data_IF_965087254855
#
_entry.id   IF_965087254855
#
_cell.length_a   1.000
_cell.length_b   1.000
_cell.length_c   1.000
_cell.angle_alpha   90.00
_cell.angle_beta   90.00
_cell.angle_gamma   90.00
#
_symmetry.space_group_name_H-M   'P 1'
#
loop_
_entity.id
_entity.type
_entity.pdbx_description
1 polymer ?
#
# COMPACT_ATOMS: atom_id res chain seq x y z
N UNK A 1 12.42 -49.64 -21.69
CA UNK A 1 12.68 -48.76 -20.04
C UNK A 1 12.15 -47.67 -20.09
N UNK A 2 10.81 -47.18 -19.45
CA UNK A 2 10.46 -46.11 -19.76
C UNK A 2 11.04 -44.93 -18.80
N UNK A 3 11.99 -43.66 -18.98
CA UNK A 3 12.46 -43.23 -17.72
C UNK A 3 11.24 -42.25 -16.54
N UNK A 4 11.11 -43.01 -15.79
CA UNK A 4 10.61 -42.13 -14.54
C UNK A 4 10.87 -40.71 -14.50
N UNK A 5 9.76 -39.94 -14.78
CA UNK A 5 10.13 -38.84 -15.37
C UNK A 5 10.10 -38.27 -13.70
N UNK A 6 11.23 -37.89 -12.69
CA UNK A 6 11.38 -37.75 -11.43
C UNK A 6 10.84 -35.93 -11.38
N UNK A 7 10.31 -35.69 -10.67
CA UNK A 7 9.22 -34.27 -10.33
C UNK A 7 10.16 -33.87 -9.28
N UNK A 8 10.07 -32.35 -9.62
CA UNK A 8 10.63 -31.53 -8.93
C UNK A 8 10.23 -32.15 -6.83
N UNK A 9 8.92 -32.17 -7.06
CA UNK A 9 8.41 -32.51 -6.00
C UNK A 9 8.97 -34.17 -4.64
N UNK A 10 9.86 -34.55 -5.75
CA UNK A 10 10.35 -35.89 -5.30
C UNK A 10 11.48 -34.98 -4.29
N UNK A 11 12.04 -34.05 -4.40
CA UNK A 11 12.95 -33.54 -3.52
C UNK A 11 12.60 -33.44 -2.01
N UNK A 12 14.32 -33.36 -0.98
CA UNK A 12 13.56 -33.05 -0.10
C UNK A 12 13.42 -30.99 0.25
N UNK A 13 12.77 -31.28 1.23
CA UNK A 13 11.82 -29.82 1.73
C UNK A 13 13.43 -29.06 1.50
N UNK A 14 14.09 -29.28 2.06
CA UNK A 14 15.35 -28.33 2.85
C UNK A 14 15.96 -27.54 0.79
N UNK A 15 16.18 -28.64 0.54
CA UNK A 15 16.47 -28.51 -1.39
C UNK A 15 15.84 -27.75 -2.24
N UNK A 16 14.50 -27.96 -1.70
CA UNK A 16 13.48 -26.92 -2.17
C UNK A 16 13.02 -25.73 -1.94
N UNK A 17 13.59 -25.49 -0.81
CA UNK A 17 13.88 -23.75 0.12
C UNK A 17 15.17 -23.42 -0.43
N UNK A 18 16.17 -24.46 -0.86
CA UNK A 18 17.65 -23.77 -1.36
C UNK A 18 17.27 -22.90 -2.75
N UNK A 19 16.74 -24.19 -3.80
CA UNK A 19 15.93 -23.66 -4.97
C UNK A 19 15.26 -22.61 -4.90
N UNK A 20 14.51 -22.33 -4.00
CA UNK A 20 13.37 -21.04 -3.79
C UNK A 20 13.90 -19.78 -3.38
N UNK A 21 15.23 -19.95 -2.29
CA UNK A 21 15.79 -18.43 -1.91
C UNK A 21 16.28 -17.93 -3.67
N UNK A 22 17.15 -19.34 -4.15
CA UNK A 22 17.60 -18.77 -5.05
C UNK A 22 17.09 -17.86 -6.09
N UNK A 23 15.79 -18.63 -6.55
CA UNK A 23 15.17 -17.88 -7.63
C UNK A 23 14.13 -16.60 -6.74
N UNK A 24 14.37 -16.40 -5.79
CA UNK A 24 13.90 -14.87 -4.94
C UNK A 24 14.82 -14.10 -4.99
N UNK A 25 16.31 -14.62 -4.87
CA UNK A 25 17.61 -13.72 -5.39
C UNK A 25 17.74 -13.38 -6.84
N UNK A 26 16.64 -13.44 -7.56
CA UNK A 26 17.25 -13.75 -8.94
C UNK A 26 17.14 -11.96 -8.97
N UNK A 27 17.47 -11.17 -10.47
CA UNK A 27 17.27 -10.04 -10.55
C UNK A 27 15.61 -9.83 -10.79
N UNK A 28 14.58 -10.60 -10.96
CA UNK A 28 13.03 -10.77 -11.73
C UNK A 28 12.66 -11.51 -9.91
N UNK A 29 13.10 -11.44 -8.88
CA UNK A 29 13.57 -12.44 -7.84
C UNK A 29 11.95 -12.44 -7.29
N UNK A 30 10.96 -10.86 -6.74
CA UNK A 30 9.55 -10.70 -6.78
C UNK A 30 8.71 -11.41 -7.42
N UNK A 31 9.16 -11.14 -9.00
CA UNK A 31 7.83 -12.12 -9.84
C UNK A 31 8.27 -13.18 -10.21
N UNK A 32 9.61 -14.10 -10.21
CA UNK A 32 9.97 -15.56 -10.20
C UNK A 32 9.27 -15.96 -9.02
N UNK A 33 9.14 -15.47 -7.69
CA UNK A 33 8.80 -16.31 -6.63
C UNK A 33 7.38 -16.27 -6.58
N UNK A 34 6.44 -14.67 -7.19
CA UNK A 34 5.08 -15.17 -6.82
C UNK A 34 4.16 -16.13 -7.97
N UNK A 35 5.61 -15.78 -9.51
CA UNK A 35 4.99 -16.91 -9.98
C UNK A 35 5.04 -18.39 -9.65
N UNK A 36 6.15 -18.83 -9.05
CA UNK A 36 6.82 -20.05 -8.87
C UNK A 36 5.68 -20.98 -7.55
N UNK A 37 5.10 -19.66 -7.07
CA UNK A 37 3.91 -20.20 -6.00
C UNK A 37 2.80 -20.42 -6.36
N UNK A 38 2.26 -19.73 -7.27
CA UNK A 38 1.19 -19.89 -8.13
C UNK A 38 0.69 -21.26 -8.63
N UNK A 39 1.51 -21.62 -9.26
CA UNK A 39 2.27 -22.94 -10.18
C UNK A 39 2.35 -24.53 -8.99
N UNK A 40 2.92 -24.48 -7.57
CA UNK A 40 3.65 -25.39 -7.46
C UNK A 40 3.08 -25.39 -5.54
N UNK A 41 2.00 -26.15 -5.47
CA UNK A 41 1.70 -26.51 -4.07
C UNK A 41 2.58 -26.62 -3.06
N UNK A 42 3.64 -27.05 -2.93
CA UNK A 42 4.77 -27.03 -2.60
C UNK A 42 5.68 -25.77 -1.73
N UNK A 43 6.08 -25.24 -3.24
CA UNK A 43 6.23 -23.90 -3.20
C UNK A 43 5.31 -23.01 -2.46
N UNK A 44 3.67 -22.67 -2.68
CA UNK A 44 2.48 -22.36 -2.17
C UNK A 44 3.10 -22.50 -0.61
N UNK A 45 3.47 -23.96 0.15
CA UNK A 45 3.74 -24.21 1.19
C UNK A 45 5.01 -23.17 1.99
N UNK A 46 5.99 -23.57 1.08
CA UNK A 46 6.82 -22.53 1.71
C UNK A 46 6.93 -21.31 1.45
N UNK A 47 6.05 -21.10 1.04
CA UNK A 47 5.67 -19.24 0.79
C UNK A 47 6.27 -18.13 1.66
N UNK A 48 5.43 -19.09 3.13
CA UNK A 48 5.30 -17.89 4.03
C UNK A 48 6.69 -18.43 5.37
N UNK A 49 7.48 -19.12 4.69
CA UNK A 49 9.01 -19.36 5.23
C UNK A 49 9.84 -17.92 5.45
N UNK A 50 9.98 -17.84 6.55
CA UNK A 50 10.82 -16.19 6.77
C UNK A 50 12.31 -16.31 6.54
N UNK A 51 12.77 -17.25 5.37
CA UNK A 51 14.40 -16.98 5.23
C UNK A 51 13.89 -16.71 3.85
N UNK A 52 13.14 -17.06 3.43
CA UNK A 52 12.45 -17.14 2.01
C UNK A 52 12.35 -16.12 1.35
N UNK A 53 11.48 -15.35 2.51
CA UNK A 53 10.42 -14.08 2.26
C UNK A 53 11.41 -12.97 2.69
N UNK A 54 12.53 -13.15 3.53
CA UNK A 54 14.00 -11.72 3.58
C UNK A 54 14.69 -12.55 2.54
N UNK A 55 14.74 -13.09 1.44
CA UNK A 55 15.68 -13.26 0.53
C UNK A 55 14.99 -12.85 -1.16
N UNK A 56 13.84 -12.03 -0.77
CA UNK A 56 13.30 -11.89 -1.94
C UNK A 56 13.82 -10.75 -2.32
N UNK A 57 14.31 -10.51 -3.66
CA UNK A 57 14.86 -9.38 -4.49
C UNK A 57 13.37 -8.55 -5.10
N UNK A 58 13.80 -6.86 -5.02
CA UNK A 58 13.05 -6.02 -5.60
C UNK A 58 13.57 -5.01 -6.07
N UNK A 59 14.73 -5.24 -6.52
CA UNK A 59 15.79 -4.12 -6.72
C UNK A 59 15.16 -3.57 -8.20
N UNK A 60 14.58 -4.13 -9.29
CA UNK A 60 13.78 -4.23 -10.65
C UNK A 60 11.93 -3.41 -10.52
N UNK A 61 12.03 -3.16 -9.09
CA UNK A 61 10.89 -3.10 -8.99
C UNK A 61 10.42 -1.57 -8.98
N UNK A 62 9.54 -0.65 -9.82
CA UNK A 62 9.26 0.78 -9.61
C UNK A 62 7.71 0.79 -9.20
N UNK A 63 7.56 1.63 -7.78
CA UNK A 63 6.62 1.55 -7.18
C UNK A 63 5.81 2.12 -7.89
N UNK A 64 5.41 2.63 -8.98
CA UNK A 64 4.69 2.86 -10.26
C UNK A 64 3.87 1.72 -10.73
N UNK A 65 5.01 0.64 -11.25
CA UNK A 65 4.72 -0.22 -11.74
C UNK A 65 3.92 -1.50 -10.58
N UNK A 66 4.15 -1.61 -9.32
CA UNK A 66 3.50 -2.77 -8.55
C UNK A 66 2.26 -2.53 -8.14
N UNK A 67 1.71 -3.97 -8.99
CA UNK A 67 0.45 -3.85 -8.77
C UNK A 67 -0.53 -3.93 -7.44
N UNK A 68 -1.40 -3.24 -7.17
CA UNK A 68 -2.44 -2.98 -6.15
C UNK A 68 -2.29 -4.09 -5.15
N UNK A 69 -2.76 -5.38 -5.67
CA UNK A 69 -2.67 -6.95 -4.40
C UNK A 69 -0.80 -6.56 -3.64
N UNK A 70 -0.12 -6.33 -4.31
CA UNK A 70 1.07 -6.38 -4.05
C UNK A 70 0.96 -5.59 -2.28
N UNK A 71 0.61 -4.32 -2.41
CA UNK A 71 0.04 -3.09 -1.43
C UNK A 71 -0.52 -3.78 0.04
N UNK A 72 -1.42 -4.95 -0.84
CA UNK A 72 -2.74 -5.69 0.46
C UNK A 72 -1.78 -6.21 1.50
N UNK A 73 -2.19 -5.72 2.62
CA UNK A 73 -2.20 -6.33 3.82
C UNK A 73 -1.29 -7.93 3.69
N UNK A 74 -1.90 -8.81 3.23
CA UNK A 74 -1.26 -10.17 2.47
C UNK A 74 -0.49 -10.29 1.31
N UNK A 75 -0.45 -9.11 0.95
CA UNK A 75 0.29 -8.98 -0.33
C UNK A 75 1.99 -9.36 -0.44
N UNK A 76 2.44 -9.84 -1.39
CA UNK A 76 4.25 -10.55 -1.13
C UNK A 76 4.93 -9.09 -0.20
N UNK A 77 4.71 -7.88 -0.73
CA UNK A 77 5.50 -7.06 -0.21
C UNK A 77 5.54 -6.84 1.09
N UNK A 78 3.83 -6.51 2.04
CA UNK A 78 4.04 -6.46 3.15
C UNK A 78 4.35 -8.14 3.79
N UNK A 79 4.33 -9.20 3.33
CA UNK A 79 4.88 -10.18 3.67
C UNK A 79 6.13 -10.28 3.85
N UNK A 80 7.05 -9.83 2.90
CA UNK A 80 8.42 -9.52 2.89
C UNK A 80 8.86 -8.72 4.42
N UNK A 81 8.33 -7.68 3.77
CA UNK A 81 8.95 -6.31 4.77
C UNK A 81 8.32 -7.00 6.67
N UNK A 82 7.26 -7.81 6.75
CA UNK A 82 6.88 -7.91 8.09
C UNK A 82 8.02 -9.30 8.42
N UNK A 83 8.59 -10.25 7.58
CA UNK A 83 9.86 -11.05 7.71
C UNK A 83 10.97 -10.21 8.04
N UNK A 84 11.06 -8.96 7.79
CA UNK A 84 12.36 -8.22 8.01
C UNK A 84 13.18 -8.22 6.71
N UNK A 85 12.52 -7.80 5.27
CA UNK A 85 13.39 -7.87 4.15
C UNK A 85 13.40 -5.96 4.47
N UNK A 86 14.63 -5.71 4.03
CA UNK A 86 14.64 -4.64 3.99
C UNK A 86 14.48 -3.50 3.11
N UNK A 87 14.35 -4.13 2.09
CA UNK A 87 14.37 -3.48 0.66
C UNK A 87 12.61 -3.42 1.05
N UNK A 88 11.71 -4.23 0.86
CA UNK A 88 10.41 -4.62 0.83
C UNK A 88 9.97 -2.82 2.01
N UNK A 89 10.58 -2.93 3.10
CA UNK A 89 10.44 -1.98 3.90
C UNK A 89 10.78 -0.45 3.51
N UNK A 90 11.42 -0.86 2.70
CA UNK A 90 12.16 0.54 2.28
C UNK A 90 11.01 1.49 1.08
N UNK A 91 10.53 0.24 0.69
CA UNK A 91 9.58 0.00 -0.90
C UNK A 91 8.32 0.56 -0.22
N UNK A 92 7.69 -0.05 1.02
CA UNK A 92 6.51 0.00 1.78
C UNK A 92 6.51 1.53 2.42
N UNK A 93 7.85 2.17 2.95
CA UNK A 93 7.61 3.44 3.22
C UNK A 93 7.63 4.38 2.56
N UNK A 94 7.96 3.93 1.15
CA UNK A 94 8.16 4.98 0.00
C UNK A 94 6.70 5.06 -0.24
N UNK A 95 6.30 4.01 -0.57
CA UNK A 95 4.58 4.07 -0.72
C UNK A 95 3.98 4.48 0.29
N UNK A 96 4.06 4.97 1.24
CA UNK A 96 2.83 5.03 2.77
C UNK A 96 3.16 6.62 2.18
N UNK A 97 4.40 6.86 2.29
CA UNK A 97 5.05 8.67 2.11
C UNK A 97 4.20 9.32 0.61
N UNK A 98 4.43 8.42 -0.21
CA UNK A 98 3.27 8.99 -1.46
C UNK A 98 2.10 9.38 -1.24
N UNK A 99 1.14 7.80 -0.81
CA UNK A 99 -0.09 8.28 -0.23
C UNK A 99 -0.36 9.38 1.10
N UNK A 100 0.30 9.52 1.49
CA UNK A 100 -0.06 10.85 2.74
C UNK A 100 0.39 12.14 1.74
N UNK A 101 1.09 12.09 0.86
CA UNK A 101 1.42 13.38 -0.11
C UNK A 101 0.01 13.81 -0.63
N UNK A 102 -0.50 12.76 -0.87
CA UNK A 102 -1.55 12.37 -1.81
C UNK A 102 -2.67 12.94 -1.31
N UNK A 103 -3.02 12.23 0.31
CA UNK A 103 -4.47 12.71 1.11
C UNK A 103 -4.05 13.99 1.82
N UNK A 104 -3.17 14.33 2.08
CA UNK A 104 -2.53 16.35 2.20
C UNK A 104 -3.14 16.89 1.32
N UNK A 105 -2.50 16.63 -0.20
CA UNK A 105 -3.29 17.59 -1.27
C UNK A 105 -4.95 17.55 -1.41
N UNK A 106 -5.53 16.26 -0.94
CA UNK A 106 -6.71 16.07 -0.96
C UNK A 106 -7.56 16.83 -0.06
N UNK A 107 -7.21 16.99 1.16
CA UNK A 107 -7.53 17.63 2.31
C UNK A 107 -7.43 19.01 1.93
N UNK A 108 -5.85 19.36 1.44
CA UNK A 108 -6.14 21.06 1.16
C UNK A 108 -6.89 21.48 0.23
N UNK A 109 -7.20 20.51 -1.34
CA UNK A 109 -8.09 21.04 -2.00
C UNK A 109 -9.70 20.73 -1.19
N UNK A 110 -10.04 19.91 -0.69
CA UNK A 110 -11.30 20.01 0.45
C UNK A 110 -11.41 21.37 1.20
N UNK A 111 -10.75 21.58 2.21
CA UNK A 111 -10.40 22.79 2.96
C UNK A 111 -10.52 24.18 1.95
N UNK A 112 -10.03 24.36 1.06
CA UNK A 112 -10.50 25.26 -0.25
C UNK A 112 -11.75 25.25 -0.86
N UNK A 113 -12.34 24.02 -1.08
CA UNK A 113 -13.49 24.22 -1.90
C UNK A 113 -14.91 24.58 -0.81
N UNK A 114 -14.82 24.23 0.91
CA UNK A 114 -15.52 24.35 1.60
C UNK A 114 -15.84 26.11 1.64
N UNK A 115 -14.45 26.84 1.48
CA UNK A 115 -14.10 27.89 1.67
C UNK A 115 -15.07 28.75 0.79
N UNK A 116 -14.53 28.69 -0.50
CA UNK A 116 -15.34 28.33 -1.77
C UNK A 116 -17.04 28.59 -1.56
N UNK A 117 -17.66 27.47 -1.46
CA UNK A 117 -19.04 27.41 -1.78
C UNK A 117 -19.71 28.11 0.07
N UNK A 118 -18.77 27.94 1.00
CA UNK A 118 -19.53 29.01 1.99
C UNK A 118 -19.25 30.60 1.05
N UNK A 119 -18.25 31.29 1.04
CA UNK A 119 -18.36 32.86 0.35
C UNK A 119 -19.69 32.32 -0.85
N UNK A 120 -20.28 31.39 -1.74
CA UNK A 120 -21.15 31.23 -2.71
C UNK A 120 -22.51 31.26 -1.88
N UNK A 121 -22.64 31.15 -0.92
CA UNK A 121 -23.93 30.54 0.07
C UNK A 121 -23.76 32.53 0.60
N UNK A 122 -22.87 32.86 1.29
CA UNK A 122 -23.14 34.63 1.47
C UNK A 122 -23.13 35.33 0.61
N UNK A 123 -22.64 34.97 -0.61
CA UNK A 123 -23.16 35.60 -1.91
C UNK A 123 -24.66 35.09 -2.54
N UNK A 124 -25.57 34.57 -2.28
CA UNK A 124 -26.75 34.01 -2.35
C UNK A 124 -27.75 34.55 -1.19
N UNK A 125 -27.18 34.27 0.04
CA UNK A 125 -28.08 35.12 1.11
C UNK A 125 -28.63 36.28 0.44
N UNK A 126 -27.66 37.59 -0.29
CA UNK A 126 -27.98 38.44 -1.06
C UNK A 126 -28.83 37.99 -1.73
N UNK A 127 -29.21 37.26 -2.35
CA UNK A 127 -30.13 37.37 -3.23
C UNK A 127 -31.32 36.76 -2.67
N UNK A 128 -31.78 36.33 -1.68
CA UNK A 128 -33.10 35.62 -1.65
C UNK A 128 -33.43 34.19 -1.27
N UNK A 129 -32.70 33.75 -1.26
CA UNK A 129 -32.49 32.43 -1.09
C UNK A 129 -32.99 31.53 0.05
N UNK A 130 -33.63 30.63 0.41
CA UNK A 130 -34.64 30.31 1.45
C UNK A 130 -33.67 29.83 2.73
N UNK A 131 -33.88 30.76 3.97
CA UNK A 131 -33.41 30.08 5.01
C UNK A 131 -33.08 29.17 5.33
N UNK A 132 -33.87 28.18 5.40
CA UNK A 132 -33.81 26.68 5.76
C UNK A 132 -32.97 25.90 4.52
N UNK A 133 -32.53 25.74 3.33
CA UNK A 133 -31.61 25.64 2.72
C UNK A 133 -30.56 26.18 3.19
N UNK A 134 -29.81 27.28 3.12
CA UNK A 134 -28.79 27.85 3.94
C UNK A 134 -28.29 27.34 4.94
N UNK A 135 -29.30 27.08 5.86
CA UNK A 135 -28.98 26.67 7.35
C UNK A 135 -28.23 25.70 6.94
N UNK A 136 -29.37 24.16 6.22
CA UNK A 136 -28.35 23.09 5.50
C UNK A 136 -27.31 23.15 5.07
N UNK A 137 -27.17 23.69 4.24
CA UNK A 137 -25.63 23.74 3.70
C UNK A 137 -24.58 23.97 4.75
N UNK A 138 -25.03 25.25 5.48
CA UNK A 138 -23.62 25.25 6.26
C UNK A 138 -23.53 24.68 7.45
N UNK A 139 -24.46 23.76 8.07
CA UNK A 139 -24.46 22.70 9.02
C UNK A 139 -23.77 21.56 8.38
N UNK A 140 -23.78 21.71 7.02
CA UNK A 140 -23.09 20.23 5.91
C UNK A 140 -21.68 21.01 5.82
N UNK A 141 -20.97 22.28 5.31
CA UNK A 141 -19.97 23.00 5.41
C UNK A 141 -19.03 22.74 6.95
N UNK A 142 -19.45 22.83 7.83
CA UNK A 142 -19.45 22.60 9.59
C UNK A 142 -18.95 21.57 9.31
N UNK A 143 -19.45 20.73 9.68
CA UNK A 143 -18.92 19.03 9.22
C UNK A 143 -18.12 18.77 8.33
N UNK A 144 -17.89 19.34 7.09
CA UNK A 144 -17.23 18.75 5.74
C UNK A 144 -15.91 19.43 6.83
N UNK A 145 -15.41 20.65 7.06
CA UNK A 145 -14.68 21.77 7.49
C UNK A 145 -13.89 21.03 8.91
N UNK A 146 -14.74 20.85 9.95
CA UNK A 146 -14.07 19.55 10.97
C UNK A 146 -13.74 18.55 10.48
N UNK A 147 -14.19 17.64 9.48
CA UNK A 147 -13.34 16.27 8.89
C UNK A 147 -12.23 16.69 8.68
N UNK A 148 -12.23 18.01 8.03
CA UNK A 148 -10.56 17.71 7.39
C UNK A 148 -9.75 18.22 8.10
N UNK A 149 -10.01 19.64 9.08
CA UNK A 149 -9.23 19.41 10.22
C UNK A 149 -8.82 18.21 11.06
N UNK A 150 -9.88 17.55 11.08
CA UNK A 150 -9.35 15.64 12.02
C UNK A 150 -8.27 15.04 11.20
N UNK A 151 -8.56 14.69 10.11
CA UNK A 151 -8.23 14.44 8.63
C UNK A 151 -6.32 14.59 8.58
N UNK A 152 -6.03 16.35 8.65
CA UNK A 152 -5.03 17.47 8.76
C UNK A 152 -4.37 17.07 10.05
N UNK A 153 -4.60 16.80 11.49
CA UNK A 153 -4.01 16.24 12.76
C UNK A 153 -3.49 14.86 12.62
N UNK A 154 -4.64 13.86 12.25
CA UNK A 154 -4.15 12.91 11.89
C UNK A 154 -3.07 12.26 11.43
N UNK A 155 -2.86 13.09 9.47
CA UNK A 155 -1.67 13.17 8.61
C UNK A 155 -0.56 13.62 9.29
N UNK A 156 -0.36 14.67 10.51
CA UNK A 156 0.51 15.46 10.62
C UNK A 156 1.16 14.27 11.74
N UNK A 157 0.31 13.56 12.74
CA UNK A 157 0.45 12.45 13.48
C UNK A 157 1.48 11.41 12.51
N UNK A 158 0.61 11.08 12.01
CA UNK A 158 1.51 9.90 10.44
C UNK A 158 2.55 10.01 10.49
N UNK A 159 2.83 11.33 9.60
CA UNK A 159 4.33 11.99 9.25
C UNK A 159 5.47 11.93 10.39
N UNK A 160 4.92 12.46 11.81
CA UNK A 160 5.38 12.45 12.69
C UNK A 160 6.25 10.82 13.22
N UNK A 161 5.47 9.81 13.08
CA UNK A 161 5.54 8.84 13.12
C UNK A 161 6.50 7.93 11.82
N UNK A 162 6.39 8.79 10.64
CA UNK A 162 7.56 8.17 10.04
C UNK A 162 8.70 8.60 9.90
N UNK A 163 8.22 9.86 10.42
CA UNK A 163 10.23 10.81 10.77
C UNK A 163 11.03 9.94 11.80
N UNK A 164 10.03 9.23 12.82
CA UNK A 164 10.90 8.34 13.70
C UNK A 164 11.49 7.27 13.74
N UNK A 165 10.82 6.57 12.37
CA UNK A 165 11.37 5.45 11.79
C UNK A 165 12.92 5.53 10.99
N UNK A 166 12.90 6.58 10.67
CA UNK A 166 13.88 7.03 9.72
C UNK A 166 15.46 7.19 10.53
#
# INVERSE_FOLDING_TARGET
MKRRRRSISDLNSDVLKVIIIFAAKSADGAATFARATSICKLFKELANDTDILKAVEFSNVMIAGIDGSFWQSNGLLIRCARAGNVIACNLHLKHVQVLLELIRTNVRVGKLASRVIEDMIRAAERQACTRAMTRQINSALKMMTIAFDDADVDLQKAEELLQAIR
#
